data_IF_939591006092
#
_entry.id   IF_939591006092
#
_cell.length_a   1.000
_cell.length_b   1.000
_cell.length_c   1.000
_cell.angle_alpha   90.00
_cell.angle_beta   90.00
_cell.angle_gamma   90.00
#
_symmetry.space_group_name_H-M   'P 1'
#
loop_
_entity.id
_entity.type
_entity.pdbx_description
1 polymer ?
#
# COMPACT_ATOMS: atom_id res chain seq x y z
N UNK A 1 -41.22 22.72 -8.77
CA UNK A 1 -40.40 22.20 -9.62
C UNK A 1 -38.97 22.26 -8.95
N UNK A 2 -38.49 22.83 -8.01
CA UNK A 2 -37.43 22.93 -7.60
C UNK A 2 -36.85 22.01 -6.40
N UNK A 3 -37.77 21.33 -5.67
CA UNK A 3 -37.50 20.18 -5.09
C UNK A 3 -37.17 18.51 -5.59
N UNK A 4 -37.21 18.35 -6.39
CA UNK A 4 -37.30 16.84 -7.38
C UNK A 4 -35.61 17.09 -7.90
N UNK A 5 -35.05 18.71 -8.33
CA UNK A 5 -33.81 18.91 -8.67
C UNK A 5 -33.32 18.76 -7.67
N UNK A 6 -33.19 19.59 -6.39
CA UNK A 6 -32.57 19.32 -5.01
C UNK A 6 -31.76 17.91 -5.18
N UNK A 7 -33.03 16.86 -5.28
CA UNK A 7 -32.76 15.79 -5.01
C UNK A 7 -32.07 14.79 -5.62
N UNK A 8 -32.26 15.25 -7.14
CA UNK A 8 -31.47 14.33 -8.26
C UNK A 8 -30.28 14.77 -7.86
N UNK A 9 -30.05 16.00 -7.69
CA UNK A 9 -28.47 16.78 -7.25
C UNK A 9 -27.94 15.90 -5.75
N UNK A 10 -28.71 16.14 -4.94
CA UNK A 10 -27.98 14.90 -3.58
C UNK A 10 -27.62 13.54 -3.80
N UNK A 11 -28.76 13.13 -4.68
CA UNK A 11 -28.36 11.82 -4.96
C UNK A 11 -27.17 11.66 -6.19
N UNK A 12 -27.22 12.31 -7.16
CA UNK A 12 -25.59 12.78 -8.24
C UNK A 12 -24.82 12.40 -7.44
N UNK A 13 -24.37 13.31 -6.26
CA UNK A 13 -23.54 13.63 -5.14
C UNK A 13 -23.30 12.54 -4.60
N UNK A 14 -23.66 11.80 -3.80
CA UNK A 14 -24.21 10.88 -3.32
C UNK A 14 -22.88 9.31 -4.34
N UNK A 15 -23.96 9.64 -4.89
CA UNK A 15 -23.50 8.43 -6.34
C UNK A 15 -21.68 8.87 -6.79
N UNK A 16 -21.71 9.84 -6.37
CA UNK A 16 -20.46 10.38 -7.24
C UNK A 16 -19.45 10.35 -6.20
N UNK A 17 -19.79 10.58 -4.59
CA UNK A 17 -18.87 10.52 -3.68
C UNK A 17 -18.57 8.60 -3.25
N UNK A 18 -19.41 8.13 -3.41
CA UNK A 18 -19.41 6.30 -3.74
C UNK A 18 -18.32 5.98 -4.40
N UNK A 19 -18.37 6.47 -6.08
CA UNK A 19 -17.48 6.52 -7.00
C UNK A 19 -16.11 6.48 -6.63
N UNK A 20 -15.80 7.98 -6.12
CA UNK A 20 -14.34 8.60 -5.61
C UNK A 20 -13.81 7.65 -4.70
N UNK A 21 -14.66 7.19 -3.62
CA UNK A 21 -14.53 5.69 -2.57
C UNK A 21 -14.17 4.97 -3.20
N UNK A 22 -14.75 4.27 -4.11
CA UNK A 22 -14.54 2.83 -5.08
C UNK A 22 -12.86 3.20 -5.68
N UNK A 23 -12.76 4.50 -6.16
CA UNK A 23 -11.90 4.28 -6.97
C UNK A 23 -10.29 4.69 -6.40
N UNK A 24 -10.61 4.97 -4.60
CA UNK A 24 -9.29 4.82 -4.00
C UNK A 24 -8.78 3.44 -3.93
N UNK A 25 -9.89 2.40 -3.64
CA UNK A 25 -9.96 0.85 -3.61
C UNK A 25 -9.20 0.52 -4.58
N UNK A 26 -9.20 1.11 -5.76
CA UNK A 26 -8.95 0.50 -7.41
C UNK A 26 -7.27 0.35 -7.13
N UNK A 27 -6.61 1.46 -6.79
CA UNK A 27 -4.97 1.59 -6.27
C UNK A 27 -4.49 0.82 -6.12
N UNK A 28 -5.24 -0.32 -4.70
CA UNK A 28 -4.51 -1.10 -3.93
C UNK A 28 -4.48 -2.66 -4.36
N UNK A 29 -5.38 -2.88 -5.27
CA UNK A 29 -5.59 -4.02 -5.89
C UNK A 29 -4.79 -4.87 -6.91
N UNK A 30 -3.72 -4.12 -7.33
CA UNK A 30 -2.65 -4.53 -8.19
C UNK A 30 -1.82 -5.32 -7.40
N UNK A 31 -1.29 -5.01 -5.93
CA UNK A 31 0.36 -5.51 -5.45
C UNK A 31 -0.01 -6.51 -4.79
N UNK A 32 1.09 -7.34 -4.81
CA UNK A 32 1.61 -9.04 -4.78
C UNK A 32 1.35 -8.92 -2.94
N UNK A 33 0.56 -10.16 -2.55
CA UNK A 33 0.31 -10.44 -0.70
C UNK A 33 1.28 -10.24 -0.50
N UNK A 34 2.92 -10.06 -0.90
CA UNK A 34 4.22 -9.53 -0.09
C UNK A 34 3.90 -7.95 0.36
N UNK A 35 3.43 -7.11 -0.41
CA UNK A 35 3.14 -5.76 0.39
C UNK A 35 2.47 -5.51 1.00
N UNK A 36 1.85 -6.61 1.89
CA UNK A 36 0.33 -6.45 2.75
C UNK A 36 1.35 -7.40 4.23
N UNK A 37 2.35 -7.88 3.83
CA UNK A 37 3.34 -8.13 5.25
C UNK A 37 3.69 -7.73 6.14
N UNK A 38 4.34 -7.65 7.24
CA UNK A 38 4.99 -6.73 8.64
C UNK A 38 5.96 -6.56 7.67
N UNK A 39 6.20 -4.88 7.82
CA UNK A 39 7.66 -4.19 7.45
C UNK A 39 8.63 -4.73 8.22
N UNK A 40 9.80 -4.28 7.69
CA UNK A 40 11.30 -4.35 8.37
C UNK A 40 10.93 -5.65 9.40
N UNK A 41 10.93 -7.02 8.91
CA UNK A 41 11.64 -8.28 9.71
C UNK A 41 12.71 -8.56 9.79
N UNK A 42 13.32 -7.89 10.66
CA UNK A 42 15.08 -7.77 11.05
C UNK A 42 15.63 -9.09 11.12
N UNK A 43 14.96 -10.36 11.60
CA UNK A 43 15.16 -11.66 12.08
C UNK A 43 15.72 -12.04 13.36
N UNK A 44 16.48 -12.64 13.26
CA UNK A 44 17.42 -13.34 14.39
C UNK A 44 18.81 -13.83 14.03
N UNK A 45 19.43 -13.58 13.08
CA UNK A 45 20.85 -14.01 12.77
C UNK A 45 21.63 -12.70 12.88
N UNK A 46 23.02 -13.00 12.41
CA UNK A 46 24.30 -11.78 12.71
C UNK A 46 24.25 -11.26 11.46
N UNK A 47 23.69 -11.49 10.61
CA UNK A 47 24.39 -10.36 9.30
C UNK A 47 23.89 -9.07 9.58
N UNK A 48 24.56 -7.80 8.87
CA UNK A 48 24.18 -6.44 8.85
C UNK A 48 24.31 -6.27 7.25
N UNK A 49 22.99 -6.60 6.71
CA UNK A 49 22.51 -6.31 5.26
C UNK A 49 21.10 -5.54 5.73
N UNK A 50 21.39 -3.90 4.52
CA UNK A 50 20.26 -3.28 3.92
C UNK A 50 19.36 -3.43 3.11
N UNK A 51 18.51 -3.71 3.30
CA UNK A 51 17.22 -3.97 2.27
C UNK A 51 15.91 -2.74 2.49
N UNK A 52 15.15 -2.94 1.66
CA UNK A 52 13.89 -2.15 1.40
C UNK A 52 12.46 -3.30 1.89
N UNK A 53 11.86 -2.51 2.37
CA UNK A 53 10.51 -3.17 2.79
C UNK A 53 9.56 -1.88 2.86
N UNK A 54 8.01 -2.81 2.07
CA UNK A 54 6.82 -1.21 1.87
C UNK A 54 6.41 -1.30 3.46
N UNK A 55 5.82 -0.35 3.30
CA UNK A 55 5.11 0.36 4.77
C UNK A 55 4.14 1.11 4.43
N UNK A 56 2.95 0.02 4.36
CA UNK A 56 1.97 0.47 4.21
C UNK A 56 1.28 1.44 4.72
N UNK A 57 1.79 2.03 6.01
CA UNK A 57 1.14 2.85 7.19
C UNK A 57 1.40 4.42 6.38
N UNK A 58 2.80 4.58 6.06
CA UNK A 58 3.21 5.83 4.60
C UNK A 58 3.02 5.97 3.40
N UNK A 59 2.40 4.16 2.96
CA UNK A 59 2.70 3.96 1.53
C UNK A 59 3.93 4.25 0.76
N UNK A 60 4.73 3.94 1.18
CA UNK A 60 6.72 3.82 0.88
C UNK A 60 7.38 3.11 1.51
N UNK A 61 8.47 2.52 0.32
CA UNK A 61 9.68 1.69 0.77
C UNK A 61 10.71 2.50 1.23
N UNK A 62 10.76 1.63 2.28
CA UNK A 62 11.87 2.21 3.47
C UNK A 62 13.25 1.18 3.52
N UNK A 63 14.28 2.04 3.72
CA UNK A 63 15.45 0.81 4.38
C UNK A 63 15.08 0.34 5.66
N UNK A 64 15.80 -0.56 6.00
CA UNK A 64 15.74 -1.40 7.27
C UNK A 64 17.09 -2.25 7.53
N UNK A 65 17.47 -3.05 8.55
CA UNK A 65 18.59 -4.03 8.53
C UNK A 65 18.08 -5.29 8.48
N UNK A 66 18.42 -6.33 7.97
CA UNK A 66 18.10 -7.35 8.41
C UNK A 66 19.23 -8.35 8.31
N UNK A 67 19.25 -9.14 9.44
CA UNK A 67 19.96 -9.99 10.34
C UNK A 67 20.67 -11.20 9.35
N UNK A 68 19.84 -11.35 8.04
CA UNK A 68 20.04 -12.94 7.08
C UNK A 68 19.31 -13.56 7.50
N UNK A 69 18.05 -14.08 8.05
CA UNK A 69 17.67 -14.57 8.41
C UNK A 69 16.01 -14.75 8.68
N UNK A 70 14.99 -15.39 8.25
CA UNK A 70 13.19 -14.99 8.37
C UNK A 70 12.93 -13.98 8.14
N UNK A 71 13.38 -13.69 6.90
CA UNK A 71 12.41 -12.55 6.17
C UNK A 71 11.18 -13.32 5.66
N UNK A 72 10.33 -12.34 5.76
CA UNK A 72 9.51 -13.01 4.61
C UNK A 72 8.93 -12.13 3.32
N UNK A 73 8.12 -11.81 2.68
CA UNK A 73 8.30 -11.21 1.20
C UNK A 73 7.95 -9.92 0.89
N UNK A 74 8.18 -9.28 2.06
CA UNK A 74 8.09 -7.43 2.01
C UNK A 74 9.83 -7.16 2.26
N UNK A 75 10.82 -7.82 1.44
CA UNK A 75 12.05 -7.99 1.51
C UNK A 75 12.85 -7.82 -0.01
N UNK A 76 13.23 -6.59 -0.32
CA UNK A 76 13.81 -6.38 -1.16
C UNK A 76 14.97 -5.76 -1.18
N UNK A 77 15.98 -6.02 -2.26
CA UNK A 77 17.42 -5.83 -2.27
C UNK A 77 17.99 -4.54 -2.97
N UNK A 78 16.48 -3.54 -3.35
CA UNK A 78 16.73 -2.32 -3.86
C UNK A 78 15.61 -1.48 -3.81
N UNK A 79 15.92 -0.37 -3.97
CA UNK A 79 14.52 1.05 -3.24
C UNK A 79 13.60 0.63 -4.69
N UNK A 80 14.21 0.38 -6.01
CA UNK A 80 13.46 0.02 -7.12
C UNK A 80 12.88 -1.01 -7.38
N UNK A 81 13.14 -1.97 -6.59
CA UNK A 81 12.67 -3.38 -6.59
C UNK A 81 11.20 -3.28 -5.62
N UNK A 82 11.26 -2.75 -4.66
CA UNK A 82 10.50 -2.35 -4.03
C UNK A 82 9.42 -1.67 -4.55
N UNK A 83 9.79 -0.59 -5.08
CA UNK A 83 8.72 0.56 -5.47
C UNK A 83 8.06 -0.20 -6.58
N UNK A 84 8.49 -0.71 -7.38
CA UNK A 84 7.92 -1.27 -8.91
C UNK A 84 6.78 -2.08 -8.22
N UNK A 85 7.10 -2.91 -6.84
CA UNK A 85 6.09 -3.75 -6.71
C UNK A 85 5.08 -3.53 -5.83
N UNK A 86 4.99 -2.76 -5.05
CA UNK A 86 4.44 -1.92 -4.16
C UNK A 86 4.13 -0.62 -3.77
N UNK A 87 4.15 0.84 -4.70
CA UNK A 87 4.13 1.45 -4.97
C UNK A 87 3.28 1.77 -6.44
#
# INVERSE_FOLDING_TARGET
MTQTLKGKIILALLCFCIFISFLKEVGDMRRPPSCFQTPRVTGRCKALMILYSYDQSSRLCKKYIYQGCSANGNNFKTLEDCQRKCE
#
